data_IF_812075258001
#
_entry.id   IF_812075258001
#
_cell.length_a   1.000
_cell.length_b   1.000
_cell.length_c   1.000
_cell.angle_alpha   90.00
_cell.angle_beta   90.00
_cell.angle_gamma   90.00
#
_symmetry.space_group_name_H-M   'P 1'
#
loop_
_entity.id
_entity.type
_entity.pdbx_description
1 polymer ?
#
# COMPACT_ATOMS: atom_id res chain seq x y z
N UNK A 1 -32.02 -13.58 -12.53
CA UNK A 1 -31.84 -14.57 -11.28
C UNK A 1 -30.94 -13.74 -10.33
N UNK A 2 -31.79 -13.47 -8.92
CA UNK A 2 -31.66 -12.94 -8.37
C UNK A 2 -30.60 -12.82 -7.67
N UNK A 3 -29.78 -11.02 -7.57
CA UNK A 3 -28.63 -10.81 -7.16
C UNK A 3 -28.52 -11.11 -5.38
N UNK A 4 -28.04 -11.97 -5.07
CA UNK A 4 -27.97 -12.46 -3.84
C UNK A 4 -27.38 -11.19 -3.14
N UNK A 5 -28.40 -10.65 -1.90
CA UNK A 5 -27.83 -9.70 -1.17
C UNK A 5 -27.07 -9.34 -0.36
N UNK A 6 -25.70 -8.97 -0.52
CA UNK A 6 -24.81 -8.50 0.35
C UNK A 6 -24.90 -8.47 1.46
N UNK A 7 -24.81 -9.43 2.67
CA UNK A 7 -25.01 -8.30 4.22
C UNK A 7 -23.53 -7.63 4.18
N UNK A 8 -24.12 -6.26 4.45
CA UNK A 8 -23.27 -5.18 4.78
C UNK A 8 -22.32 -5.50 5.43
N UNK A 9 -22.46 -6.57 6.76
CA UNK A 9 -21.63 -6.97 7.64
C UNK A 9 -20.22 -7.69 6.83
N UNK A 10 -20.34 -8.51 5.71
CA UNK A 10 -19.36 -8.95 4.68
C UNK A 10 -18.51 -8.34 3.73
N UNK A 11 -18.63 -6.24 3.92
CA UNK A 11 -17.99 -5.85 3.27
C UNK A 11 -17.13 -5.23 3.95
N UNK A 12 -16.04 -5.27 4.70
CA UNK A 12 -15.02 -4.79 4.81
C UNK A 12 -14.66 -3.27 4.16
N UNK A 13 -14.53 -2.77 4.42
CA UNK A 13 -14.49 -1.08 3.39
C UNK A 13 -12.52 -1.54 3.44
N UNK A 14 -11.47 -0.43 2.67
CA UNK A 14 -10.54 -0.77 2.15
C UNK A 14 -10.00 0.24 3.47
N UNK A 15 -9.01 0.26 3.88
CA UNK A 15 -8.50 0.85 4.89
C UNK A 15 -7.93 2.67 4.44
N UNK A 16 -7.56 2.88 3.00
CA UNK A 16 -7.53 3.67 2.48
C UNK A 16 -8.60 4.35 2.48
N UNK A 17 -9.98 3.94 2.84
CA UNK A 17 -11.25 4.85 2.81
C UNK A 17 -11.79 4.88 4.28
N UNK A 18 -11.42 3.79 5.21
CA UNK A 18 -11.84 4.16 6.53
C UNK A 18 -11.07 5.47 7.51
N UNK A 19 -9.77 5.23 6.95
CA UNK A 19 -8.94 6.20 7.52
C UNK A 19 -9.33 7.76 7.28
N UNK A 20 -8.76 8.71 8.09
CA UNK A 20 -9.25 10.36 7.54
C UNK A 20 -7.64 10.49 6.91
N UNK A 21 -8.58 11.35 5.74
CA UNK A 21 -7.67 11.58 4.71
C UNK A 21 -6.39 12.56 4.69
N UNK A 22 -5.60 12.95 4.46
CA UNK A 22 -4.76 13.91 4.74
C UNK A 22 -3.19 13.99 4.32
N UNK A 23 -2.24 14.60 4.47
CA UNK A 23 -0.95 14.74 4.61
C UNK A 23 -0.40 13.72 5.38
N UNK A 24 -0.89 13.47 6.85
CA UNK A 24 -0.53 12.44 7.63
C UNK A 24 -0.34 10.82 7.24
N UNK A 25 -1.21 10.52 5.60
CA UNK A 25 -1.32 9.29 5.49
C UNK A 25 0.02 9.15 4.42
N UNK A 26 0.44 10.00 3.54
CA UNK A 26 1.36 10.29 2.71
C UNK A 26 3.03 9.89 3.79
N UNK A 27 2.82 9.73 4.95
CA UNK A 27 4.34 9.78 5.96
C UNK A 27 4.27 7.62 5.73
N UNK A 28 2.93 6.97 5.73
CA UNK A 28 3.22 5.81 5.29
C UNK A 28 4.42 5.26 4.47
N UNK A 29 4.45 6.06 2.84
CA UNK A 29 5.25 5.81 2.19
C UNK A 29 6.19 6.33 1.94
N UNK A 30 7.10 6.98 3.26
CA UNK A 30 8.21 7.37 3.46
C UNK A 30 8.75 6.80 3.60
N UNK A 31 10.40 6.44 2.58
CA UNK A 31 11.71 5.82 2.60
C UNK A 31 11.44 4.58 2.14
N UNK A 32 10.22 4.63 1.16
CA UNK A 32 9.98 3.25 0.37
C UNK A 32 10.29 3.32 -0.68
N UNK A 33 10.47 2.20 -1.78
CA UNK A 33 10.58 2.43 -2.92
C UNK A 33 9.85 2.33 -3.88
N UNK A 34 9.91 2.94 -5.35
CA UNK A 34 8.40 3.20 -6.32
C UNK A 34 7.51 1.80 -5.94
N UNK A 35 8.80 0.18 -5.90
CA UNK A 35 8.20 -0.75 -6.34
C UNK A 35 6.99 -0.87 -4.70
N UNK A 36 8.13 -0.44 -3.24
CA UNK A 36 6.90 -0.82 -2.46
C UNK A 36 6.07 0.54 -2.22
N UNK A 37 5.94 1.44 -2.54
CA UNK A 37 5.02 2.35 -2.47
C UNK A 37 3.84 2.06 -3.25
N UNK A 38 4.01 1.55 -4.83
CA UNK A 38 3.06 0.77 -5.64
C UNK A 38 2.21 -0.33 -5.03
N UNK A 39 2.73 -1.05 -4.37
CA UNK A 39 2.72 -2.72 -4.06
C UNK A 39 1.73 -2.15 -2.61
N UNK A 40 1.75 -0.87 -1.86
CA UNK A 40 1.50 -0.65 -0.35
C UNK A 40 0.01 0.24 -0.58
N UNK A 41 0.10 1.09 -1.81
CA UNK A 41 -1.08 1.54 -2.36
C UNK A 41 -2.11 0.66 -2.88
N UNK A 42 -1.63 -0.18 -4.18
CA UNK A 42 -2.63 -1.07 -4.34
C UNK A 42 -3.27 -2.19 -2.97
N UNK A 43 -2.67 -2.23 -1.92
CA UNK A 43 -3.02 -3.22 -0.77
C UNK A 43 -4.01 -2.30 0.11
N UNK A 44 -3.87 -1.31 0.10
CA UNK A 44 -4.68 -0.53 1.23
C UNK A 44 -5.83 0.19 0.45
N UNK A 45 -6.12 -0.05 -0.85
CA UNK A 45 -7.17 0.62 -1.64
C UNK A 45 -8.00 -0.86 -2.46
N UNK A 46 -7.40 -2.10 -1.99
CA UNK A 46 -7.76 -3.35 -2.62
C UNK A 46 -7.40 -3.22 -4.22
N UNK A 47 -7.35 -2.48 -4.82
CA UNK A 47 -7.03 -2.17 -6.00
C UNK A 47 -5.93 -2.43 -6.73
N UNK A 48 -5.98 -4.21 -6.66
CA UNK A 48 -4.66 -4.80 -6.76
C UNK A 48 -5.28 -6.27 -7.74
N UNK A 49 -4.44 -6.73 -8.84
CA UNK A 49 -4.24 -7.74 -9.15
C UNK A 49 -4.37 -9.26 -8.64
N UNK A 50 -5.65 -9.23 -7.55
CA UNK A 50 -5.95 -10.34 -7.04
C UNK A 50 -6.95 -10.76 -7.25
N UNK A 51 -7.50 -12.12 -7.43
CA UNK A 51 -8.67 -12.71 -7.73
C UNK A 51 -9.58 -11.99 -7.70
N UNK A 52 -10.13 -11.99 -6.51
CA UNK A 52 -11.90 -11.03 -6.22
C UNK A 52 -11.39 -9.96 -6.57
N UNK A 53 -10.45 -8.69 -6.71
CA UNK A 53 -10.92 -7.63 -8.24
C UNK A 53 -11.01 -8.17 -9.25
N UNK A 54 -10.41 -8.41 -9.59
CA UNK A 54 -10.31 -8.99 -11.17
C UNK A 54 -11.53 -9.81 -11.48
N UNK A 55 -11.98 -10.71 -11.16
CA UNK A 55 -13.50 -11.21 -10.61
C UNK A 55 -14.50 -10.21 -10.48
N UNK A 56 -14.64 -9.19 -9.49
CA UNK A 56 -15.50 -7.94 -9.33
C UNK A 56 -15.14 -7.18 -11.01
N UNK A 57 -14.20 -7.10 -11.45
CA UNK A 57 -13.90 -6.41 -12.70
C UNK A 57 -14.34 -6.95 -13.94
N UNK A 58 -15.09 -8.31 -13.75
CA UNK A 58 -15.65 -9.08 -14.85
C UNK A 58 -13.97 -9.03 -16.12
N UNK A 59 -12.94 -9.82 -15.21
CA UNK A 59 -12.22 -9.95 -16.34
C UNK A 59 -12.17 -11.07 -17.02
N UNK A 60 -12.09 -11.66 -18.21
CA UNK A 60 -11.72 -12.77 -18.51
C UNK A 60 -10.39 -13.74 -18.27
N UNK A 61 -10.97 -14.95 -17.50
CA UNK A 61 -9.98 -16.08 -17.19
C UNK A 61 -9.98 -15.73 -15.49
N UNK A 62 -10.81 -14.82 -14.84
CA UNK A 62 -11.03 -15.10 -13.48
C UNK A 62 -12.50 -15.21 -12.98
N UNK A 63 -13.13 -16.24 -13.48
CA UNK A 63 -14.63 -16.33 -13.44
C UNK A 63 -14.76 -17.00 -11.80
N UNK A 64 -13.68 -16.81 -10.83
CA UNK A 64 -14.29 -17.08 -9.91
C UNK A 64 -13.38 -16.22 -8.66
N UNK A 65 -13.89 -15.91 -7.93
CA UNK A 65 -12.72 -14.89 -6.95
C UNK A 65 -11.91 -15.25 -5.65
N UNK A 66 -12.06 -16.81 -5.53
CA UNK A 66 -11.68 -17.86 -4.72
C UNK A 66 -10.03 -17.48 -4.98
N UNK A 67 -9.53 -17.66 -3.33
CA UNK A 67 -7.85 -17.66 -3.92
C UNK A 67 -8.05 -19.67 -3.66
N UNK A 68 -7.04 -19.41 -4.48
CA UNK A 68 -6.73 -20.98 -4.68
C UNK A 68 -5.95 -21.87 -3.53
N UNK A 69 -6.51 -21.42 -2.16
CA UNK A 69 -6.52 -22.42 -1.19
C UNK A 69 -7.62 -22.67 -0.91
N UNK A 70 -8.61 -22.53 -1.69
CA UNK A 70 -10.21 -23.12 -1.43
C UNK A 70 -11.16 -22.43 -0.19
N UNK A 71 -10.42 -21.66 0.72
CA UNK A 71 -10.90 -21.02 1.97
C UNK A 71 -11.92 -20.21 1.98
N UNK A 72 -11.41 -19.12 1.33
CA UNK A 72 -12.01 -18.24 1.23
C UNK A 72 -11.70 -16.96 0.04
N UNK A 73 -12.18 -15.77 -0.63
CA UNK A 73 -11.84 -14.67 -1.67
C UNK A 73 -10.47 -14.54 -1.48
N UNK A 74 -10.10 -14.28 -2.62
CA UNK A 74 -8.70 -13.92 -2.52
C UNK A 74 -8.69 -12.39 -2.61
N UNK A 75 -8.52 -12.02 -1.47
CA UNK A 75 -7.91 -10.19 -0.84
C UNK A 75 -7.13 -9.95 -0.27
N UNK A 76 -6.53 -9.25 0.13
CA UNK A 76 -5.11 -8.41 0.70
C UNK A 76 -5.78 -9.03 2.09
N UNK A 77 -6.68 -8.78 3.06
CA UNK A 77 -6.95 -9.33 4.39
C UNK A 77 -6.42 -10.56 4.54
N UNK A 78 -7.34 -11.49 3.48
CA UNK A 78 -7.13 -13.15 3.28
C UNK A 78 -5.44 -13.33 3.12
N UNK A 79 -4.76 -13.10 2.12
CA UNK A 79 -3.61 -13.08 1.97
C UNK A 79 -3.03 -13.31 3.06
N UNK A 80 -2.60 -11.71 3.84
CA UNK A 80 -2.11 -10.99 4.92
C UNK A 80 -2.43 -11.54 6.38
N UNK A 81 -3.55 -12.67 6.56
CA UNK A 81 -4.15 -12.55 7.74
C UNK A 81 -4.77 -14.01 7.97
N UNK A 82 -5.26 -14.50 7.03
CA UNK A 82 -6.00 -16.19 6.48
C UNK A 82 -5.17 -16.93 6.12
N UNK A 83 -4.74 -16.84 4.94
CA UNK A 83 -3.98 -17.45 3.79
C UNK A 83 -3.68 -19.04 4.80
N UNK A 84 -3.89 -20.12 4.28
CA UNK A 84 -3.17 -21.31 4.76
C UNK A 84 -2.17 -21.60 4.03
N UNK A 85 -1.92 -21.00 2.48
CA UNK A 85 -1.05 -21.46 1.83
C UNK A 85 0.18 -20.65 2.19
N UNK A 86 -0.26 -19.15 2.98
CA UNK A 86 1.25 -18.18 3.21
C UNK A 86 0.96 -18.28 4.64
N UNK A 87 0.78 -19.04 5.92
CA UNK A 87 1.25 -19.34 6.34
C UNK A 87 2.69 -19.43 7.23
N UNK A 88 3.52 -19.78 6.77
CA UNK A 88 4.93 -20.15 7.00
C UNK A 88 5.01 -18.89 6.62
N UNK A 89 5.02 -18.21 5.28
CA UNK A 89 5.50 -17.00 4.90
C UNK A 89 5.00 -15.77 6.26
N UNK A 90 3.98 -15.94 6.43
CA UNK A 90 3.13 -15.10 7.80
C UNK A 90 3.82 -15.21 8.86
N UNK A 91 3.61 -16.51 9.43
CA UNK A 91 4.38 -16.54 10.64
C UNK A 91 5.83 -15.70 10.88
N UNK A 92 6.68 -15.77 9.22
CA UNK A 92 7.83 -15.10 9.64
C UNK A 92 7.56 -13.63 10.02
N UNK A 93 7.00 -13.11 9.49
CA UNK A 93 6.44 -11.45 9.17
C UNK A 93 5.55 -11.22 10.77
N UNK A 94 4.86 -12.02 11.19
CA UNK A 94 4.74 -12.09 12.74
C UNK A 94 5.31 -11.51 13.52
N UNK A 95 6.52 -12.96 14.01
CA UNK A 95 7.37 -13.06 14.33
C UNK A 95 8.39 -11.65 14.40
N UNK A 96 8.53 -10.81 13.31
CA UNK A 96 9.49 -10.12 13.22
C UNK A 96 8.38 -9.15 13.55
N UNK A 97 7.17 -8.49 13.59
CA UNK A 97 6.67 -7.38 14.07
C UNK A 97 6.12 -7.49 15.35
N UNK A 98 5.71 -8.53 15.75
CA UNK A 98 4.77 -9.03 16.86
C UNK A 98 3.57 -8.58 17.01
N UNK A 99 2.93 -8.59 15.99
CA UNK A 99 1.81 -8.61 15.93
C UNK A 99 1.05 -8.78 14.49
N UNK A 100 -0.26 -9.23 14.01
CA UNK A 100 -0.77 -9.56 13.03
C UNK A 100 -2.23 -8.39 13.01
N UNK A 101 -2.12 -7.37 14.02
CA UNK A 101 -3.31 -6.66 13.20
C UNK A 101 -3.50 -5.82 12.11
N UNK A 102 -4.15 -6.16 11.39
CA UNK A 102 -4.12 -5.53 9.67
C UNK A 102 -4.34 -4.06 9.26
N UNK A 103 -4.89 -3.33 10.47
CA UNK A 103 -4.95 -2.41 9.45
C UNK A 103 -3.24 -1.65 10.46
N UNK A 104 -2.67 -1.87 11.39
CA UNK A 104 -1.49 -1.82 11.69
C UNK A 104 -0.30 -2.17 10.67
N UNK A 105 -0.43 -3.14 10.01
CA UNK A 105 0.00 -4.03 8.86
C UNK A 105 0.40 -2.47 7.93
N UNK A 106 -0.59 -2.38 7.62
CA UNK A 106 -0.94 -1.56 6.40
C UNK A 106 -0.77 -0.09 6.65
N UNK A 107 -0.38 0.56 7.55
CA UNK A 107 -0.17 1.94 7.90
C UNK A 107 0.98 1.90 8.37
N UNK A 108 1.77 1.53 10.28
CA UNK A 108 2.51 1.61 10.58
C UNK A 108 3.72 0.53 9.63
N UNK A 109 3.66 -0.39 9.87
CA UNK A 109 4.70 -1.49 8.78
C UNK A 109 4.85 -1.43 7.63
N UNK A 110 3.82 -0.65 6.89
CA UNK A 110 3.94 -0.52 5.55
C UNK A 110 4.71 -1.01 4.62
N UNK A 111 6.44 -0.85 5.18
CA UNK A 111 7.17 -0.95 4.46
C UNK A 111 7.29 -2.19 4.30
N UNK A 112 7.88 -3.12 5.60
CA UNK A 112 8.20 -4.21 5.87
C UNK A 112 6.71 -5.54 4.73
N UNK A 113 5.48 -4.98 5.27
CA UNK A 113 4.24 -5.18 4.59
C UNK A 113 4.61 -5.39 2.96
N UNK A 114 5.14 -4.31 2.66
CA UNK A 114 5.04 -3.90 1.00
C UNK A 114 6.45 -4.98 0.75
N UNK A 115 7.57 -5.18 1.40
CA UNK A 115 8.36 -5.94 0.79
C UNK A 115 8.47 -7.48 1.01
N UNK A 116 7.25 -7.80 2.28
CA UNK A 116 6.66 -9.52 2.21
C UNK A 116 5.56 -9.51 1.27
N UNK A 117 4.93 -8.87 0.77
CA UNK A 117 3.72 -8.44 -0.40
C UNK A 117 4.19 -9.02 -1.76
N UNK A 118 5.72 -8.04 -1.96
CA UNK A 118 6.35 -8.52 -3.47
C UNK A 118 6.84 -9.76 -3.75
N UNK A 119 7.45 -10.26 -2.15
CA UNK A 119 8.04 -11.58 -2.38
C UNK A 119 6.33 -12.91 -2.72
N UNK A 120 5.38 -12.67 -1.75
CA UNK A 120 4.37 -13.94 -2.13
C UNK A 120 3.16 -13.45 -2.75
N UNK A 121 3.29 -12.53 -3.33
CA UNK A 121 1.70 -11.99 -4.00
C UNK A 121 2.32 -12.46 -5.33
N UNK A 122 1.24 -13.41 -5.90
CA UNK A 122 1.99 -13.92 -7.23
C UNK A 122 1.50 -12.34 -8.71
N UNK A 123 1.49 -11.52 -8.45
CA UNK A 123 1.63 -10.61 -9.34
C UNK A 123 2.50 -10.63 -10.07
N UNK A 124 2.40 -10.07 -11.43
CA UNK A 124 3.91 -10.26 -12.31
C UNK A 124 4.65 -9.22 -12.73
N UNK A 125 3.61 -7.89 -12.41
CA UNK A 125 4.02 -7.21 -12.46
C UNK A 125 5.32 -6.71 -11.79
N UNK A 126 5.40 -7.14 -10.50
CA UNK A 126 6.61 -7.35 -9.35
C UNK A 126 7.73 -8.20 -9.33
N UNK A 127 7.18 -9.70 -10.61
CA UNK A 127 8.51 -10.41 -10.67
C UNK A 127 9.98 -10.31 -10.67
N UNK A 128 10.25 -8.96 -11.16
CA UNK A 128 11.47 -8.62 -11.75
C UNK A 128 12.01 -8.06 -10.22
N UNK A 129 10.91 -7.47 -9.53
CA UNK A 129 11.89 -7.22 -8.12
C UNK A 129 11.84 -7.68 -7.36
N UNK A 130 10.99 -9.20 -7.58
CA UNK A 130 11.25 -10.30 -6.32
C UNK A 130 12.17 -10.85 -6.73
N UNK A 131 12.45 -10.55 -7.67
CA UNK A 131 14.27 -11.27 -7.85
C UNK A 131 15.20 -10.59 -7.19
N UNK A 132 15.31 -9.31 -7.54
CA UNK A 132 16.44 -8.22 -7.67
C UNK A 132 16.32 -7.91 -5.95
N UNK A 133 14.96 -8.09 -5.44
CA UNK A 133 15.27 -7.56 -3.58
C UNK A 133 14.44 -8.05 -2.71
N UNK A 134 14.26 -9.24 -3.02
CA UNK A 134 13.37 -10.12 -1.77
C UNK A 134 14.59 -10.69 -0.38
N UNK A 135 14.15 -9.87 0.46
CA UNK A 135 14.62 -10.67 1.45
C UNK A 135 14.35 -11.35 2.61
N UNK A 136 13.25 -11.69 2.09
CA UNK A 136 12.50 -12.99 2.08
C UNK A 136 12.37 -14.46 1.62
N UNK A 137 12.78 -15.26 2.21
CA UNK A 137 12.73 -16.87 1.83
C UNK A 137 11.50 -17.05 0.63
N UNK A 138 12.19 -17.65 -0.40
CA UNK A 138 11.39 -17.81 -1.43
C UNK A 138 10.82 -19.18 -1.77
N UNK A 139 9.40 -19.18 -1.67
CA UNK A 139 8.83 -20.56 -1.54
C UNK A 139 8.11 -20.73 -3.32
N UNK A 140 8.92 -21.41 -4.13
CA UNK A 140 8.31 -21.52 -5.45
C UNK A 140 7.17 -21.64 -5.81
N UNK A 141 6.29 -22.64 -4.71
CA UNK A 141 5.03 -22.94 -4.99
C UNK A 141 3.91 -22.02 -4.62
N UNK A 142 4.55 -20.85 -4.13
CA UNK A 142 3.49 -19.93 -4.20
C UNK A 142 3.11 -18.63 -5.55
N UNK A 143 4.18 -19.04 -5.96
CA UNK A 143 4.04 -18.24 -7.70
C UNK A 143 4.27 -19.19 -8.86
N UNK A 144 2.77 -18.74 -9.02
CA UNK A 144 2.58 -19.76 -10.38
C UNK A 144 3.26 -18.83 -11.55
N UNK A 145 4.18 -20.11 -12.04
CA UNK A 145 4.66 -20.06 -13.29
C UNK A 145 4.21 -19.27 -14.56
N UNK A 146 4.97 -18.17 -15.13
CA UNK A 146 4.89 -17.27 -16.02
C UNK A 146 5.02 -18.34 -16.97
N UNK A 147 3.84 -17.58 -18.45
CA UNK A 147 4.35 -18.18 -19.51
C UNK A 147 5.46 -17.61 -20.30
N UNK A 148 5.94 -18.22 -20.80
CA UNK A 148 7.22 -17.33 -21.71
C UNK A 148 6.86 -16.31 -22.71
N UNK A 149 7.56 -14.91 -22.70
CA UNK A 149 7.29 -14.36 -23.20
C UNK A 149 6.41 -13.43 -22.45
N UNK A 150 5.73 -13.80 -21.44
CA UNK A 150 4.66 -12.71 -20.50
C UNK A 150 5.42 -11.71 -20.30
N UNK A 151 6.79 -11.40 -19.45
CA UNK A 151 7.01 -10.35 -19.25
C UNK A 151 7.61 -9.57 -20.32
N UNK A 152 7.92 -10.07 -21.18
CA UNK A 152 8.15 -9.52 -22.63
C UNK A 152 7.20 -8.65 -23.13
N UNK A 153 5.89 -9.35 -23.18
CA UNK A 153 4.24 -8.73 -23.47
C UNK A 153 3.45 -7.34 -22.71
N UNK A 154 3.70 -7.91 -21.35
CA UNK A 154 3.69 -6.53 -20.70
C UNK A 154 4.59 -5.40 -20.76
N UNK A 155 6.04 -5.53 -21.21
CA UNK A 155 6.98 -4.69 -20.82
C UNK A 155 6.15 -3.87 -22.56
N UNK A 156 6.31 -4.51 -23.77
CA UNK A 156 5.83 -4.01 -24.85
C UNK A 156 4.60 -3.21 -24.85
N UNK A 157 3.51 -3.80 -23.86
CA UNK A 157 2.34 -3.09 -23.61
C UNK A 157 2.93 -1.54 -22.97
N UNK A 158 3.46 -1.62 -22.32
CA UNK A 158 3.63 -0.82 -21.51
C UNK A 158 4.38 0.64 -22.20
N UNK A 159 5.16 0.55 -23.18
CA UNK A 159 6.11 1.25 -24.24
C UNK A 159 5.05 1.77 -25.48
N UNK A 160 4.50 0.65 -25.71
CA UNK A 160 3.39 0.86 -27.23
C UNK A 160 2.46 2.25 -26.21
N UNK A 161 1.55 1.94 -25.17
CA UNK A 161 1.62 2.93 -24.18
C UNK A 161 1.64 4.33 -24.61
N UNK A 162 2.94 4.66 -24.15
CA UNK A 162 3.60 5.76 -23.97
C UNK A 162 4.10 6.80 -25.36
N UNK A 163 3.94 5.63 -26.30
CA UNK A 163 4.21 6.10 -27.73
C UNK A 163 2.93 6.82 -28.36
N UNK A 164 2.34 6.06 -27.55
CA UNK A 164 0.64 6.91 -28.38
C UNK A 164 0.33 7.92 -27.48
N UNK A 165 0.74 8.27 -26.08
CA UNK A 165 0.09 9.13 -25.14
C UNK A 165 1.04 10.51 -26.03
N UNK A 166 2.43 10.37 -26.51
CA UNK A 166 3.39 11.24 -26.84
C UNK A 166 2.89 11.69 -28.06
N UNK A 167 2.70 10.69 -29.29
CA UNK A 167 1.77 11.51 -30.48
C UNK A 167 0.13 12.16 -30.50
N UNK A 168 -0.50 12.21 -29.37
CA UNK A 168 -1.86 12.84 -29.19
C UNK A 168 -1.56 14.12 -29.01
N UNK A 169 -0.13 14.26 -28.16
CA UNK A 169 0.27 15.63 -27.37
C UNK A 169 0.59 16.48 -28.35
N UNK A 170 0.94 15.79 -29.53
CA UNK A 170 1.90 16.44 -31.15
C UNK A 170 0.37 17.52 -31.80
N UNK A 171 -0.45 16.92 -31.19
CA UNK A 171 -1.94 16.90 -32.72
C UNK A 171 -2.43 18.36 -32.16
N UNK A 172 -2.33 19.18 -31.78
CA UNK A 172 -3.25 20.77 -31.19
C UNK A 172 -2.00 21.75 -31.23
N UNK A 173 -1.01 21.34 -32.40
CA UNK A 173 0.07 22.99 -32.96
C UNK A 173 -0.06 22.59 -34.30
N UNK A 174 -1.26 22.95 -34.71
CA UNK A 174 -1.30 23.72 -36.10
C UNK A 174 -2.79 24.43 -36.84
N UNK A 175 -3.27 25.38 -36.53
CA UNK A 175 -3.83 26.05 -37.95
C UNK A 175 -3.74 27.22 -37.58
N UNK A 176 -2.42 27.82 -38.48
CA UNK A 176 -1.95 29.31 -38.38
C UNK A 176 -2.98 29.56 -39.56
N UNK A 177 -3.76 30.52 -38.99
CA UNK A 177 -4.27 31.46 -40.29
C UNK A 177 -3.50 33.12 -40.14
N UNK A 178 -3.21 33.56 -40.67
CA UNK A 178 -2.13 35.14 -40.74
C UNK A 178 -2.81 36.00 -40.44
N UNK A 179 -2.50 37.16 -39.70
CA UNK A 179 -2.63 38.28 -39.09
C UNK A 179 -1.67 39.30 -39.28
N UNK A 180 -1.44 40.01 -40.31
CA UNK A 180 -0.35 41.05 -39.98
C UNK A 180 -0.77 42.49 -39.39
N UNK A 181 -0.66 42.46 -37.44
CA UNK A 181 -0.50 43.80 -37.25
C UNK A 181 0.27 43.82 -35.64
N UNK A 182 1.39 44.28 -35.57
CA UNK A 182 1.75 45.16 -34.90
C UNK A 182 3.25 44.94 -34.69
N UNK A 183 3.42 46.46 -35.08
CA UNK A 183 4.83 46.84 -35.18
C UNK A 183 5.54 47.06 -33.36
N UNK A 184 6.87 46.38 -33.83
CA UNK A 184 8.03 47.15 -33.18
C UNK A 184 7.82 47.83 -31.84
N UNK A 185 9.12 47.50 -31.25
CA UNK A 185 9.96 48.49 -30.44
C UNK A 185 10.01 48.23 -28.89
N UNK A 186 11.54 48.36 -28.18
CA UNK A 186 11.98 47.31 -27.27
C UNK A 186 12.51 48.07 -25.65
N UNK A 187 12.91 47.05 -25.18
CA UNK A 187 13.32 47.12 -23.98
C UNK A 187 14.01 48.35 -22.75
N UNK A 188 13.49 48.47 -21.80
CA UNK A 188 14.23 48.80 -20.70
C UNK A 188 14.04 48.07 -19.12
N UNK A 189 15.13 47.99 -18.74
CA UNK A 189 15.15 47.72 -17.06
C UNK A 189 15.78 49.11 -16.42
N UNK A 190 15.20 49.41 -15.81
CA UNK A 190 16.64 48.57 -14.30
C UNK A 190 15.68 49.53 -12.54
N UNK A 191 15.94 48.59 -12.07
CA UNK A 191 16.25 49.14 -10.56
C UNK A 191 15.33 48.70 -9.25
N UNK A 192 16.40 48.54 -8.43
CA UNK A 192 16.74 47.79 -7.05
C UNK A 192 15.60 48.37 -5.85
N UNK A 193 15.10 48.34 -5.04
CA UNK A 193 15.03 48.91 -3.72
C UNK A 193 15.01 48.16 -2.93
N UNK A 194 15.34 48.07 -2.03
CA UNK A 194 15.72 47.32 -0.43
C UNK A 194 14.15 48.34 0.52
N UNK A 195 13.70 46.87 1.31
CA UNK A 195 12.91 47.34 2.29
C UNK A 195 12.61 45.88 2.80
N UNK A 196 12.78 45.02 4.35
CA UNK A 196 12.76 44.65 5.03
C UNK A 196 12.37 45.34 6.64
N UNK A 197 11.36 44.43 7.74
CA UNK A 197 10.46 44.10 7.69
C UNK A 197 9.51 44.20 8.53
N UNK A 198 8.26 43.31 8.04
CA UNK A 198 7.33 43.68 9.27
C UNK A 198 6.44 42.59 9.32
N UNK A 199 6.50 41.96 10.67
CA UNK A 199 6.33 40.78 11.40
C UNK A 199 4.62 40.91 11.69
N UNK A 200 4.17 39.44 10.98
CA UNK A 200 2.39 39.62 11.57
C UNK A 200 2.53 38.26 12.90
N UNK A 201 1.87 38.89 13.67
CA UNK A 201 1.65 38.56 14.88
C UNK A 201 1.13 37.02 15.04
N UNK A 202 1.30 36.04 15.54
CA UNK A 202 1.27 34.62 15.94
C UNK A 202 0.10 34.58 17.38
N UNK A 203 -0.94 34.09 16.57
CA UNK A 203 -2.33 33.79 17.68
C UNK A 203 -1.82 32.63 18.62
N UNK A 204 -2.44 32.96 19.62
CA UNK A 204 -1.70 32.27 21.04
C UNK A 204 -2.19 30.87 20.78
N UNK A 205 -1.38 30.34 21.54
CA UNK A 205 -2.01 28.69 21.61
C UNK A 205 -2.65 28.82 23.24
N UNK A 206 -3.71 27.79 23.33
CA UNK A 206 -4.16 27.90 24.62
C UNK A 206 -3.32 26.94 25.50
N UNK A 207 -3.32 27.57 26.94
CA UNK A 207 -2.77 27.16 28.21
C UNK A 207 -2.32 25.47 28.12
N UNK A 208 -1.26 24.83 28.69
CA UNK A 208 -1.42 23.58 29.06
C UNK A 208 -2.14 22.99 30.23
N UNK A 209 -3.16 22.09 30.30
CA UNK A 209 -3.40 21.53 31.41
C UNK A 209 -2.56 21.24 32.48
N UNK A 210 -2.65 21.33 34.21
CA UNK A 210 -1.87 21.18 34.82
C UNK A 210 -1.85 20.04 35.31
N UNK A 211 0.02 19.25 35.43
CA UNK A 211 0.56 18.02 35.51
C UNK A 211 0.07 17.80 36.50
N UNK A 212 -0.77 16.12 36.17
CA UNK A 212 -0.94 15.39 37.66
C UNK A 212 0.45 14.64 37.82
N UNK A 213 0.73 14.95 39.18
CA UNK A 213 1.86 14.20 39.56
C UNK A 213 1.49 12.45 40.20
N UNK A 214 2.25 11.55 39.85
CA UNK A 214 1.95 10.34 40.26
C UNK A 214 1.58 9.50 42.03
N UNK A 215 0.36 9.49 41.87
CA UNK A 215 0.38 8.55 43.31
C UNK A 215 0.68 7.08 43.00
N UNK A 216 1.66 7.26 43.75
CA UNK A 216 2.39 5.97 44.14
C UNK A 216 1.56 4.95 45.36
N UNK A 217 1.32 4.31 45.00
CA UNK A 217 0.62 2.82 45.62
C UNK A 217 0.23 1.78 44.74
N UNK A 218 0.47 0.32 45.03
CA UNK A 218 1.57 -0.07 46.49
C UNK A 218 1.78 -2.02 45.74
N UNK A 219 2.89 -2.34 46.17
CA UNK A 219 3.25 -3.48 45.64
C UNK A 219 2.60 -4.28 46.54
N UNK A 220 1.96 -5.57 45.68
CA UNK A 220 0.64 -6.47 46.72
C UNK A 220 2.04 -7.79 45.85
N UNK A 221 2.65 -8.54 46.74
CA UNK A 221 3.65 -9.33 46.52
C UNK A 221 2.31 -10.50 46.84
N UNK A 222 1.84 -11.78 45.81
CA UNK A 222 1.57 -12.41 45.72
C UNK A 222 2.44 -13.98 45.56
N UNK A 223 3.31 -14.41 46.94
CA UNK A 223 4.03 -15.71 46.50
C UNK A 223 3.11 -16.84 46.35
N UNK A 224 2.78 -17.44 45.74
CA UNK A 224 2.68 -19.48 45.93
C UNK A 224 3.43 -19.56 44.80
N UNK A 225 4.49 -20.47 45.20
CA UNK A 225 4.51 -21.58 45.93
C UNK A 225 4.73 -23.19 44.62
N UNK A 226 6.22 -23.57 44.70
CA UNK A 226 6.16 -24.04 43.94
C UNK A 226 5.67 -25.39 44.81
N UNK A 227 5.15 -26.96 44.47
CA UNK A 227 5.01 -28.50 45.00
C UNK A 227 5.42 -29.09 43.85
N UNK A 228 6.13 -30.36 43.92
CA UNK A 228 6.52 -30.53 42.86
C UNK A 228 5.98 -32.31 42.72
N UNK A 229 5.95 -32.72 41.16
CA UNK A 229 6.47 -34.42 41.25
C UNK A 229 5.45 -35.39 41.60
N UNK A 230 4.84 -35.75 40.60
CA UNK A 230 3.85 -37.24 40.56
C UNK A 230 4.09 -37.94 39.12
N UNK A 231 5.22 -38.38 39.10
CA UNK A 231 5.08 -39.38 37.67
C UNK A 231 4.06 -40.46 38.65
N UNK A 232 3.07 -41.19 37.30
CA UNK A 232 2.82 -42.78 37.39
C UNK A 232 2.49 -43.14 35.69
N UNK A 233 2.82 -43.95 35.47
CA UNK A 233 2.81 -45.09 33.94
C UNK A 233 1.51 -45.06 33.48
N UNK A 234 1.21 -45.36 32.59
CA UNK A 234 0.22 -46.37 31.98
C UNK A 234 0.18 -45.70 30.38
#
# INVERSE_FOLDING_TARGET
MVAAGRNPKDLRLPIALTEDWGKKNLKYYSGMTRAQSTMMFSCRTERIGLRKYLHDCCIPGFESPRCLCGRSRETVFHLLVECPRLREARMGLFQRLGHNDFTTLLTKDAKIVAEWAISYFDLAMFDSVRERSSRFPVFPHLISPRPEGFLDTLRASSTARRRTRTSRTSRTSRTTTNNPRRRSAPRASPATTSTSPQTPQTPQAPSPPPRRNPTRSARTTTSYELEPLASEDI
#
